data_IF_313177144991
#
_entry.id   IF_313177144991
#
_cell.length_a   1.000
_cell.length_b   1.000
_cell.length_c   1.000
_cell.angle_alpha   90.00
_cell.angle_beta   90.00
_cell.angle_gamma   90.00
#
_symmetry.space_group_name_H-M   'P 1'
#
loop_
_entity.id
_entity.type
_entity.pdbx_description
1 polymer ?
#
# COMPACT_ATOMS: atom_id res chain seq x y z
N UNK A 1 -1.50 0.49 -7.59
CA UNK A 1 -1.01 -0.81 -7.78
C UNK A 1 -0.04 -0.29 -8.84
N UNK A 2 -0.24 -0.04 -9.38
CA UNK A 2 0.73 0.64 -11.47
C UNK A 2 2.05 0.94 -11.10
N UNK A 3 2.40 1.20 -9.97
CA UNK A 3 3.51 1.79 -9.76
C UNK A 3 4.22 0.94 -9.54
N UNK A 4 3.92 -0.05 -8.64
CA UNK A 4 4.59 -1.29 -7.65
C UNK A 4 4.75 -2.68 -9.30
N UNK A 5 4.03 -2.60 -10.39
CA UNK A 5 3.81 -3.04 -11.23
C UNK A 5 5.31 -2.66 -12.60
N UNK A 6 5.19 -1.34 -12.56
CA UNK A 6 6.25 -0.71 -13.37
C UNK A 6 7.30 -0.88 -12.19
N UNK A 7 7.74 -0.74 -11.34
CA UNK A 7 8.73 -1.19 -10.56
C UNK A 7 9.35 -2.42 -10.93
N UNK A 8 8.71 -3.63 -10.61
CA UNK A 8 8.79 -5.35 -10.55
C UNK A 8 9.09 -5.14 -12.07
N UNK A 9 9.00 -4.52 -13.47
CA UNK A 9 9.65 -4.67 -14.81
C UNK A 9 11.00 -3.94 -14.72
N UNK A 10 10.75 -2.80 -13.93
CA UNK A 10 12.40 -2.17 -13.61
C UNK A 10 13.41 -2.73 -13.22
N UNK A 11 12.97 -4.03 -12.03
CA UNK A 11 13.46 -4.53 -11.40
C UNK A 11 14.25 -5.69 -12.35
N UNK A 12 13.05 -6.38 -13.20
CA UNK A 12 13.54 -7.24 -13.90
C UNK A 12 14.39 -6.95 -15.47
N UNK A 13 14.46 -6.01 -15.63
CA UNK A 13 15.41 -5.00 -16.79
C UNK A 13 16.93 -4.60 -16.26
N UNK A 14 16.86 -4.41 -14.87
CA UNK A 14 18.19 -3.94 -14.07
C UNK A 14 18.57 -2.92 -13.91
N UNK A 15 19.48 -2.28 -13.31
CA UNK A 15 19.63 -1.08 -13.54
C UNK A 15 20.56 -0.98 -14.51
N UNK A 16 21.63 -1.44 -15.02
CA UNK A 16 21.65 -0.42 -16.71
C UNK A 16 21.11 -0.55 -17.58
N UNK A 17 19.88 -0.87 -17.54
CA UNK A 17 18.76 -0.53 -18.52
C UNK A 17 17.46 0.35 -18.04
N UNK A 18 17.73 0.41 -16.73
CA UNK A 18 16.87 1.51 -16.12
C UNK A 18 17.41 2.77 -16.32
N UNK A 19 18.70 2.77 -16.13
CA UNK A 19 19.73 4.37 -16.37
C UNK A 19 19.99 4.53 -18.06
N UNK A 20 19.57 4.00 -18.88
CA UNK A 20 19.55 4.12 -20.29
C UNK A 20 18.98 4.36 -21.00
N UNK A 21 16.89 3.81 -20.38
CA UNK A 21 15.84 4.16 -20.59
C UNK A 21 14.78 4.95 -20.49
N UNK A 22 15.45 5.09 -18.62
CA UNK A 22 14.44 5.83 -17.45
C UNK A 22 15.40 7.04 -17.43
N UNK A 23 14.47 8.20 -17.85
CA UNK A 23 15.09 9.67 -17.69
C UNK A 23 14.81 9.76 -15.63
N UNK A 24 12.97 9.48 -15.30
CA UNK A 24 12.73 9.51 -14.07
C UNK A 24 11.09 8.79 -13.80
N UNK A 25 11.31 8.41 -12.46
CA UNK A 25 10.07 7.92 -12.02
C UNK A 25 8.99 8.92 -11.36
N UNK A 26 7.99 9.05 -11.92
CA UNK A 26 6.48 9.82 -10.72
C UNK A 26 5.59 9.25 -10.40
N UNK A 27 5.80 8.49 -8.95
CA UNK A 27 4.69 7.35 -8.40
C UNK A 27 3.76 8.21 -7.74
N UNK A 28 2.78 8.04 -7.93
CA UNK A 28 1.60 9.19 -7.61
C UNK A 28 0.71 8.14 -6.62
N UNK A 29 0.36 8.09 -5.59
CA UNK A 29 0.05 6.94 -3.85
C UNK A 29 0.39 5.71 -4.21
N UNK A 30 2.22 5.68 -4.12
CA UNK A 30 2.35 4.24 -4.80
C UNK A 30 2.10 3.33 -3.22
N UNK A 31 1.61 1.77 -3.72
CA UNK A 31 1.28 1.20 -2.90
C UNK A 31 2.29 0.26 -2.15
N UNK A 32 3.43 0.69 -2.43
CA UNK A 32 4.92 -0.48 -2.09
C UNK A 32 4.47 -0.87 -0.52
N UNK A 33 4.81 -2.01 -0.33
CA UNK A 33 4.81 -2.92 1.06
C UNK A 33 3.15 -3.14 1.35
N UNK A 34 1.87 -2.85 0.50
CA UNK A 34 0.20 -3.09 0.80
C UNK A 34 0.23 -2.31 1.97
N UNK A 35 -1.46 -2.80 2.06
CA UNK A 35 -2.26 -2.39 2.97
C UNK A 35 -3.25 -3.51 3.54
N UNK A 36 -3.37 -2.70 5.17
CA UNK A 36 -4.28 -3.58 5.76
C UNK A 36 -5.64 -3.10 5.45
N UNK A 37 -5.92 -2.34 5.03
CA UNK A 37 -7.61 -2.44 4.17
C UNK A 37 -8.02 -3.06 2.94
N UNK A 38 -6.87 -3.92 2.54
CA UNK A 38 -7.22 -5.19 1.39
C UNK A 38 -7.52 -6.49 2.18
N UNK A 39 -7.03 -6.64 3.27
CA UNK A 39 -7.18 -8.06 4.35
C UNK A 39 -9.03 -7.93 4.32
N UNK A 40 -9.79 -7.44 4.91
CA UNK A 40 -11.15 -7.54 5.43
C UNK A 40 -11.87 -7.31 3.56
N UNK A 41 -11.28 -6.74 2.95
CA UNK A 41 -11.80 -6.77 1.57
C UNK A 41 -11.51 -8.33 0.69
N UNK A 42 -10.44 -9.14 0.92
CA UNK A 42 -10.39 -10.35 0.62
C UNK A 42 -11.12 -11.32 1.54
N UNK A 43 -11.34 -10.85 2.94
CA UNK A 43 -12.28 -12.06 3.53
C UNK A 43 -14.07 -11.57 3.44
N UNK A 44 -14.46 -10.78 3.62
CA UNK A 44 -15.87 -10.27 3.30
C UNK A 44 -16.47 -10.00 1.77
N UNK A 45 -15.54 -9.24 0.97
CA UNK A 45 -15.41 -8.66 0.01
C UNK A 45 -16.00 -7.20 -0.09
N UNK A 46 -15.89 -6.04 -0.97
CA UNK A 46 -15.89 -5.12 -0.43
C UNK A 46 -17.53 -4.37 -0.64
N UNK A 47 -17.43 -3.69 0.46
CA UNK A 47 -18.56 -2.53 0.78
C UNK A 47 -19.14 -1.59 -0.02
N UNK A 48 -20.15 -1.40 -1.13
CA UNK A 48 -20.95 -0.80 -1.87
C UNK A 48 -20.64 0.98 -1.18
N UNK A 49 -21.33 0.83 0.19
CA UNK A 49 -21.25 2.30 1.41
C UNK A 49 -20.02 2.99 0.84
N UNK A 50 -18.48 2.23 0.93
CA UNK A 50 -17.17 2.52 0.44
C UNK A 50 -16.71 3.16 -0.98
N UNK A 51 -17.67 2.30 -1.92
CA UNK A 51 -17.25 3.13 -3.38
C UNK A 51 -18.66 3.78 -3.75
N UNK A 52 -17.89 4.90 -4.00
CA UNK A 52 -18.32 6.06 -4.62
C UNK A 52 -18.19 5.72 -6.14
N UNK A 53 -17.69 4.93 -6.59
CA UNK A 53 -17.61 4.09 -7.95
C UNK A 53 -18.82 3.83 -9.17
N UNK A 54 -19.13 3.48 -7.98
CA UNK A 54 -21.35 2.91 -8.92
C UNK A 54 -22.24 2.92 -7.59
N UNK A 55 -23.25 3.60 -8.13
CA UNK A 55 -24.77 3.59 -7.37
C UNK A 55 -24.97 2.45 -7.84
N UNK A 56 -24.13 1.14 -8.08
CA UNK A 56 -24.63 -0.66 -8.02
C UNK A 56 -25.94 -0.59 -7.35
N UNK A 57 -26.95 -0.95 -8.11
CA UNK A 57 -28.19 -1.32 -7.43
C UNK A 57 -27.51 -2.64 -5.82
N UNK A 58 -28.28 -2.33 -5.04
CA UNK A 58 -27.65 -4.00 -4.11
C UNK A 58 -27.51 -5.03 -4.19
N UNK A 59 -28.28 -5.61 -5.32
CA UNK A 59 -28.40 -7.02 -6.33
C UNK A 59 -26.45 -7.17 -7.05
N UNK A 60 -26.42 -5.92 -7.58
CA UNK A 60 -25.07 -6.38 -8.20
C UNK A 60 -23.84 -6.00 -7.22
N UNK A 61 -24.04 -5.14 -6.15
CA UNK A 61 -23.49 -5.20 -5.01
C UNK A 61 -22.99 -6.44 -4.65
N UNK A 62 -23.65 -7.11 -4.30
CA UNK A 62 -23.28 -8.28 -3.60
C UNK A 62 -22.68 -9.40 -4.41
N UNK A 63 -22.85 -9.54 -5.94
CA UNK A 63 -22.05 -10.45 -7.28
C UNK A 63 -20.82 -10.10 -6.98
N UNK A 64 -20.63 -8.26 -7.47
CA UNK A 64 -19.33 -7.78 -7.47
C UNK A 64 -18.46 -8.24 -6.11
N UNK A 65 -18.86 -7.93 -4.91
CA UNK A 65 -18.39 -7.87 -4.18
C UNK A 65 -17.49 -9.17 -3.60
N UNK A 66 -18.92 -10.14 -4.19
CA UNK A 66 -17.83 -12.19 -3.50
C UNK A 66 -17.21 -12.36 -5.12
N UNK A 67 -17.16 -11.90 -6.02
CA UNK A 67 -16.41 -11.81 -7.03
C UNK A 67 -15.10 -10.90 -7.31
N UNK A 68 -14.88 -9.91 -6.75
CA UNK A 68 -14.17 -9.41 -6.57
C UNK A 68 -12.67 -9.80 -5.48
N UNK A 69 -13.95 -10.37 -4.20
CA UNK A 69 -12.70 -10.89 -3.21
C UNK A 69 -12.26 -11.88 -3.54
N UNK A 70 -11.81 -12.60 -4.29
CA UNK A 70 -11.01 -13.71 -4.82
C UNK A 70 -10.17 -13.59 -5.74
N UNK A 71 -10.15 -12.05 -6.20
CA UNK A 71 -9.10 -11.60 -6.79
C UNK A 71 -7.47 -11.56 -6.28
N UNK A 72 -6.50 -12.47 -7.29
CA UNK A 72 -5.66 -12.52 -6.22
C UNK A 72 -4.36 -11.34 -6.07
N UNK A 73 -5.11 -10.07 -6.88
CA UNK A 73 -4.75 -8.77 -6.51
C UNK A 73 -4.96 -7.99 -5.39
N UNK A 74 -5.66 -8.85 -4.91
CA UNK A 74 -5.95 -8.14 -3.19
C UNK A 74 -5.27 -9.10 -2.30
N UNK A 75 -4.42 -10.27 -2.27
CA UNK A 75 -3.95 -10.79 -1.62
C UNK A 75 -2.37 -10.22 -2.42
N UNK A 76 -1.88 -9.90 -3.16
CA UNK A 76 -0.88 -9.44 -3.80
C UNK A 76 -0.63 -7.83 -3.20
N UNK A 77 -1.78 -6.98 -2.75
CA UNK A 77 -1.18 -5.95 -1.89
C UNK A 77 -1.74 -5.92 -0.51
N UNK A 78 -2.08 -6.90 0.28
CA UNK A 78 -2.09 -7.13 1.42
C UNK A 78 -0.55 -6.90 2.03
N UNK A 79 -0.62 -6.14 3.27
CA UNK A 79 0.39 -5.90 4.48
C UNK A 79 2.00 -6.95 3.78
N UNK A 80 2.66 -6.42 3.58
CA UNK A 80 4.22 -7.28 3.43
C UNK A 80 4.95 -6.74 4.57
N UNK A 81 5.86 -7.56 5.00
CA UNK A 81 7.44 -7.78 5.76
C UNK A 81 8.02 -6.81 5.50
N UNK A 82 8.61 -7.02 3.99
CA UNK A 82 9.51 -6.84 3.48
C UNK A 82 9.32 -6.28 1.98
N UNK A 83 10.07 -5.27 1.12
CA UNK A 83 10.28 -5.22 -0.03
C UNK A 83 11.73 -4.55 -0.15
N UNK A 84 12.01 -5.73 -1.49
CA UNK A 84 13.17 -6.33 -1.76
C UNK A 84 13.74 -7.20 -0.64
N UNK A 85 14.93 -6.54 0.03
CA UNK A 85 15.75 -7.09 0.92
C UNK A 85 15.14 -6.76 2.24
N UNK A 86 14.74 -5.21 2.71
CA UNK A 86 14.01 -4.29 3.56
C UNK A 86 12.90 -4.81 4.38
N UNK A 87 12.61 -4.53 5.41
CA UNK A 87 11.46 -3.93 5.68
C UNK A 87 10.77 -3.50 5.80
N UNK A 88 9.63 -2.93 5.09
CA UNK A 88 8.79 -1.97 4.37
C UNK A 88 7.57 -1.06 5.56
N UNK A 89 7.38 -2.09 6.46
CA UNK A 89 6.05 -2.22 7.26
C UNK A 89 6.55 -1.85 8.83
N UNK A 90 5.67 -2.16 10.06
CA UNK A 90 5.76 -2.27 11.42
C UNK A 90 6.47 -3.50 11.50
N UNK A 91 6.95 -3.75 12.39
CA UNK A 91 7.83 -5.40 13.03
C UNK A 91 7.18 -6.30 12.22
N UNK A 92 7.37 -7.26 12.21
CA UNK A 92 6.64 -8.76 11.96
C UNK A 92 5.78 -8.91 13.28
N UNK A 93 6.05 -8.35 14.20
CA UNK A 93 5.47 -8.95 15.82
C UNK A 93 4.05 -8.06 15.65
N UNK A 94 3.71 -6.66 14.81
CA UNK A 94 2.40 -5.97 14.64
C UNK A 94 1.34 -6.65 14.32
N UNK A 95 0.29 -6.36 15.38
CA UNK A 95 -1.10 -6.92 15.31
C UNK A 95 -1.41 -6.10 14.50
N UNK A 96 -2.04 -6.68 12.85
CA UNK A 96 -2.90 -5.90 12.24
C UNK A 96 -4.13 -6.35 12.53
N UNK A 97 -4.67 -7.59 13.11
CA UNK A 97 -6.18 -8.30 13.60
C UNK A 97 -6.01 -9.01 14.56
N UNK A 98 -7.59 -8.59 15.03
CA UNK A 98 -7.50 -9.70 16.12
C UNK A 98 -9.31 -10.08 16.32
N UNK A 99 -9.51 -11.46 16.92
CA UNK A 99 -10.37 -11.90 17.41
C UNK A 99 -10.91 -11.62 18.94
N UNK A 100 -11.91 -11.73 19.36
CA UNK A 100 -12.03 -12.58 21.23
C UNK A 100 -10.33 -12.97 21.36
N UNK A 101 -10.53 -14.03 20.72
CA UNK A 101 -9.34 -15.07 21.14
C UNK A 101 -7.84 -15.07 20.56
N UNK A 102 -8.02 -14.42 19.64
CA UNK A 102 -7.00 -14.33 18.72
C UNK A 102 -6.28 -12.91 18.26
N UNK A 103 -5.18 -13.08 17.89
CA UNK A 103 -4.31 -12.30 17.37
C UNK A 103 -3.63 -12.53 16.44
N UNK A 104 -3.59 -11.73 15.00
CA UNK A 104 -2.65 -12.17 14.14
C UNK A 104 -1.58 -11.03 13.58
N UNK A 105 -0.43 -11.42 13.96
CA UNK A 105 0.94 -10.86 13.75
C UNK A 105 1.23 -10.37 12.31
N UNK A 106 2.12 -9.50 11.53
CA UNK A 106 2.31 -9.26 10.24
C UNK A 106 3.07 -10.70 9.59
N UNK A 107 3.66 -11.68 10.47
CA UNK A 107 4.45 -12.80 10.23
C UNK A 107 3.42 -13.44 10.72
N UNK A 108 1.96 -13.70 10.72
CA UNK A 108 1.12 -14.60 10.88
C UNK A 108 -0.18 -14.11 9.91
N UNK A 109 0.56 -13.24 8.70
CA UNK A 109 -0.53 -13.11 7.64
C UNK A 109 -0.94 -14.63 6.89
N UNK A 110 -0.27 -16.04 6.53
CA UNK A 110 -0.60 -16.61 6.60
C UNK A 110 -1.67 -17.41 6.67
N UNK A 111 -1.36 -17.59 8.46
CA UNK A 111 -2.45 -18.20 9.34
C UNK A 111 -3.75 -17.58 9.19
N UNK A 112 -3.44 -16.35 8.51
CA UNK A 112 -5.00 -15.13 8.72
C UNK A 112 -5.82 -15.34 7.63
N UNK A 113 -5.33 -15.98 6.29
CA UNK A 113 -5.95 -15.97 4.97
C UNK A 113 -5.88 -17.77 5.21
N UNK A 114 -5.51 -18.54 6.21
CA UNK A 114 -6.28 -19.51 6.08
C UNK A 114 -7.62 -20.14 7.14
N UNK A 115 -7.36 -19.07 7.99
CA UNK A 115 -8.48 -18.93 9.07
C UNK A 115 -9.71 -18.72 7.97
N UNK A 116 -9.25 -17.44 7.22
CA UNK A 116 -10.74 -16.84 6.50
C UNK A 116 -11.04 -17.71 5.54
N UNK A 117 -9.74 -19.02 4.81
CA UNK A 117 -10.89 -19.70 4.18
C UNK A 117 -11.67 -20.76 4.93
N UNK A 118 -11.32 -21.06 6.31
CA UNK A 118 -12.45 -21.66 6.98
C UNK A 118 -13.67 -20.99 7.22
N UNK A 119 -13.87 -19.88 7.15
CA UNK A 119 -14.91 -18.96 8.07
C UNK A 119 -15.82 -18.79 6.32
N UNK A 120 -15.07 -18.86 4.96
CA UNK A 120 -15.99 -18.05 3.93
C UNK A 120 -15.43 -19.28 2.63
N UNK A 121 -16.04 -19.59 2.18
CA UNK A 121 -16.01 -20.37 0.43
C UNK A 121 -15.56 -19.51 -0.35
N UNK A 122 -14.57 -19.79 -1.17
CA UNK A 122 -13.78 -19.50 -2.52
C UNK A 122 -13.00 -18.56 -1.85
N UNK A 123 -12.40 -18.70 -0.81
CA UNK A 123 -11.07 -18.15 -0.50
C UNK A 123 -9.48 -19.29 -0.33
N UNK A 124 -9.76 -20.15 -0.62
CA UNK A 124 -8.39 -21.36 -0.20
C UNK A 124 -7.48 -20.83 -0.50
N UNK A 125 -7.45 -20.07 -2.10
CA UNK A 125 -6.35 -19.86 -2.70
C UNK A 125 -5.38 -18.34 -1.38
N UNK A 126 -5.88 -17.94 -0.87
CA UNK A 126 -5.22 -16.56 -0.28
C UNK A 126 -4.44 -17.19 0.14
N UNK A 127 -3.74 -18.11 0.70
CA UNK A 127 -2.69 -18.83 1.36
C UNK A 127 -1.58 -20.03 0.29
N UNK A 128 -2.18 -19.48 -0.59
CA UNK A 128 -1.67 -20.50 -1.73
C UNK A 128 -0.68 -18.97 -2.41
N UNK A 129 -1.59 -17.92 -2.68
CA UNK A 129 -1.00 -16.89 -3.29
C UNK A 129 0.37 -15.72 -2.90
N UNK A 130 0.45 -16.04 -1.30
CA UNK A 130 1.10 -15.27 -0.14
C UNK A 130 2.13 -15.69 -0.47
N UNK A 131 2.74 -17.30 -0.93
CA UNK A 131 4.71 -16.57 -1.34
C UNK A 131 4.93 -16.71 -2.49
N UNK A 132 3.95 -16.48 -3.61
CA UNK A 132 3.96 -15.94 -4.81
C UNK A 132 4.45 -14.30 -4.75
N UNK A 133 3.45 -14.27 -3.64
CA UNK A 133 3.49 -12.85 -3.49
C UNK A 133 4.71 -12.17 -3.19
N UNK A 134 4.82 -12.73 -1.93
CA UNK A 134 6.17 -12.78 -1.12
C UNK A 134 7.80 -12.71 -2.54
N UNK A 135 7.67 -13.99 -3.37
CA UNK A 135 8.74 -13.74 -4.33
C UNK A 135 8.64 -12.79 -5.17
N UNK A 136 7.37 -11.98 -5.32
CA UNK A 136 7.32 -10.89 -6.07
C UNK A 136 8.00 -9.33 -5.42
N UNK A 137 7.50 -9.37 -4.41
CA UNK A 137 8.06 -8.12 -3.59
C UNK A 137 9.37 -8.33 -3.03
N UNK A 138 9.65 -9.65 -3.06
CA UNK A 138 11.64 -9.44 -2.74
C UNK A 138 12.75 -9.43 -4.20
N UNK A 139 11.77 -9.72 -5.20
CA UNK A 139 12.24 -9.07 -6.13
C UNK A 139 11.99 -7.42 -6.58
N UNK A 140 11.83 -6.74 -5.83
CA UNK A 140 11.74 -5.42 -6.34
C UNK A 140 12.80 -4.20 -5.48
N UNK A 141 14.08 -4.38 -6.61
CA UNK A 141 15.52 -3.89 -5.62
C UNK A 141 15.18 -2.14 -5.68
N UNK A 142 16.34 -1.18 -5.72
CA UNK A 142 16.08 -0.21 -5.42
C UNK A 142 16.03 0.49 -6.94
N UNK A 143 15.10 1.03 -7.21
CA UNK A 143 14.89 1.85 -8.13
C UNK A 143 16.60 2.79 -8.82
N UNK A 144 17.00 2.46 -10.19
CA UNK A 144 18.33 3.03 -10.07
C UNK A 144 18.42 4.85 -11.14
N UNK A 145 16.98 4.99 -10.97
CA UNK A 145 16.89 6.38 -11.87
C UNK A 145 16.07 6.89 -10.62
N UNK A 146 16.17 8.78 -11.53
CA UNK A 146 15.28 9.49 -10.33
C UNK A 146 14.10 9.36 -9.52
N UNK A 147 13.91 9.33 -8.17
CA UNK A 147 12.40 8.86 -8.44
C UNK A 147 11.77 10.13 -7.19
N UNK A 148 10.24 10.16 -8.17
CA UNK A 148 9.01 11.11 -7.42
C UNK A 148 8.40 10.33 -7.01
N UNK A 149 7.93 10.76 -5.22
CA UNK A 149 6.20 9.75 -4.79
C UNK A 149 5.86 11.27 -4.36
N UNK A 150 4.65 10.86 -4.61
CA UNK A 150 3.19 12.17 -4.25
C UNK A 150 2.64 10.83 -3.32
N UNK A 151 2.10 11.53 -2.65
CA UNK A 151 1.63 10.53 -1.26
C UNK A 151 0.48 11.83 -0.50
N UNK A 152 -0.64 11.51 0.01
CA UNK A 152 -1.34 11.89 1.13
C UNK A 152 -1.34 11.38 2.13
N UNK A 153 -0.86 12.27 3.27
CA UNK A 153 -1.03 12.45 4.66
C UNK A 153 -2.36 11.80 5.51
N UNK A 154 -3.34 13.41 5.10
CA UNK A 154 -4.38 14.01 5.50
C UNK A 154 -5.63 13.29 5.89
N UNK A 155 -5.33 12.01 5.51
CA UNK A 155 -6.49 11.23 6.03
C UNK A 155 -6.22 9.62 6.54
N UNK A 156 -7.09 9.93 7.96
CA UNK A 156 -7.11 8.70 9.21
C UNK A 156 -7.05 7.19 8.06
N UNK A 157 -6.33 6.76 8.44
CA UNK A 157 -6.47 5.74 7.51
C UNK A 157 -6.23 4.35 8.58
N UNK A 158 -7.21 2.95 8.00
CA UNK A 158 -7.11 1.74 8.70
C UNK A 158 -5.46 0.99 9.04
N UNK A 159 -5.25 0.78 10.08
CA UNK A 159 -3.80 0.16 9.97
C UNK A 159 -3.89 -1.12 10.87
N UNK A 160 -4.77 -1.35 11.84
CA UNK A 160 -5.48 -2.32 12.67
C UNK A 160 -7.01 -2.61 12.61
N UNK A 161 -7.41 -3.67 12.63
CA UNK A 161 -8.86 -4.42 12.86
C UNK A 161 -9.18 -5.29 14.10
N UNK A 162 -10.50 -5.29 14.25
CA UNK A 162 -10.70 -5.85 15.24
C UNK A 162 -12.50 -6.76 15.05
N UNK A 163 -12.56 -8.01 15.00
CA UNK A 163 -13.20 -8.75 14.94
C UNK A 163 -14.46 -8.74 15.81
N UNK A 164 -15.40 -8.96 16.34
CA UNK A 164 -16.19 -8.80 17.25
C UNK A 164 -16.85 -10.33 17.81
N UNK A 165 -16.72 -11.12 16.76
CA UNK A 165 -16.73 -12.78 16.60
C UNK A 165 -15.70 -13.51 15.96
N UNK A 166 -15.48 -14.72 16.00
CA UNK A 166 -13.83 -15.28 15.60
C UNK A 166 -14.53 -15.81 14.10
N UNK A 167 -15.69 -15.65 13.32
CA UNK A 167 -16.30 -15.54 11.91
C UNK A 167 -15.15 -13.88 11.54
N UNK A 168 -14.12 -14.54 10.76
CA UNK A 168 -13.33 -13.49 9.85
C UNK A 168 -14.69 -13.44 8.67
N UNK A 169 -15.94 -13.95 8.21
CA UNK A 169 -16.05 -13.28 7.20
C UNK A 169 -17.13 -12.48 7.34
N UNK A 170 -16.98 -11.68 8.91
CA UNK A 170 -17.70 -10.33 8.73
C UNK A 170 -16.66 -9.40 8.73
N UNK A 171 -17.14 -8.04 8.63
CA UNK A 171 -16.74 -6.97 8.19
C UNK A 171 -16.13 -6.11 9.66
N UNK A 172 -15.18 -6.12 10.22
CA UNK A 172 -14.05 -5.86 11.25
C UNK A 172 -14.44 -4.59 11.51
N UNK A 173 -14.16 -4.34 12.74
CA UNK A 173 -14.29 -2.58 13.37
C UNK A 173 -12.98 -2.23 13.00
N UNK A 174 -13.02 -0.98 13.06
CA UNK A 174 -11.38 -0.50 12.34
C UNK A 174 -11.14 -0.08 14.17
N UNK A 175 -9.78 -0.93 14.65
CA UNK A 175 -9.07 -0.76 15.69
C UNK A 175 -8.15 0.62 16.06
N UNK A 176 -7.19 1.14 15.27
CA UNK A 176 -6.06 1.46 14.88
C UNK A 176 -6.44 2.38 13.60
N UNK A 177 -5.81 3.65 13.42
CA UNK A 177 -6.01 4.49 12.58
C UNK A 177 -4.42 4.93 12.53
N UNK A 178 -3.97 5.38 11.56
CA UNK A 178 -2.28 5.82 11.27
C UNK A 178 -2.98 7.09 10.11
N UNK A 179 -1.84 8.41 10.21
CA UNK A 179 -2.21 8.76 9.02
C UNK A 179 -1.71 8.70 7.35
N UNK A 180 -2.68 8.95 6.41
CA UNK A 180 -2.48 8.35 5.15
C UNK A 180 -3.28 8.94 4.28
N UNK A 181 -3.47 7.90 3.05
CA UNK A 181 -4.27 8.54 2.16
C UNK A 181 -5.36 7.73 1.99
N UNK A 182 -6.15 7.17 2.90
CA UNK A 182 -7.27 6.14 3.04
C UNK A 182 -7.19 4.96 3.09
N UNK A 183 -6.19 4.63 2.41
CA UNK A 183 -5.86 3.19 1.65
C UNK A 183 -4.58 2.83 2.25
N UNK A 184 -3.16 3.55 2.22
CA UNK A 184 -2.10 3.40 2.46
C UNK A 184 -1.25 4.28 3.49
N UNK A 185 -0.77 3.79 4.51
CA UNK A 185 0.00 4.29 5.13
C UNK A 185 1.30 5.13 4.99
N UNK A 186 1.17 6.76 5.14
CA UNK A 186 1.94 7.20 4.99
C UNK A 186 3.48 6.95 5.56
N UNK A 187 3.39 6.22 6.74
CA UNK A 187 4.97 5.48 7.31
C UNK A 187 4.99 4.62 6.61
N UNK A 188 4.59 3.91 5.69
CA UNK A 188 5.00 3.00 4.96
C UNK A 188 5.69 3.48 3.68
N UNK A 189 5.12 4.36 3.42
CA UNK A 189 5.85 5.03 2.14
C UNK A 189 7.14 5.73 2.46
N UNK A 190 7.45 6.36 3.36
CA UNK A 190 8.38 7.06 3.79
C UNK A 190 9.31 6.13 4.36
N UNK A 191 8.92 4.76 4.74
CA UNK A 191 9.84 3.68 5.42
C UNK A 191 10.33 3.04 4.19
N UNK A 192 9.78 3.14 2.84
CA UNK A 192 9.99 2.59 2.05
C UNK A 192 10.90 3.29 1.42
N UNK A 193 10.79 4.78 1.26
CA UNK A 193 11.73 5.67 0.49
C UNK A 193 12.94 6.00 1.01
N UNK A 194 12.76 5.56 2.64
CA UNK A 194 13.95 5.76 3.63
C UNK A 194 15.23 4.61 3.18
N UNK A 195 14.66 3.60 2.83
CA UNK A 195 15.37 2.06 3.00
C UNK A 195 15.65 2.24 1.28
N UNK A 196 15.39 2.77 0.50
CA UNK A 196 16.00 3.03 -0.91
C UNK A 196 16.77 3.88 -1.05
N UNK A 197 16.84 5.17 0.00
CA UNK A 197 17.66 6.06 0.03
C UNK A 197 19.20 5.71 0.66
N UNK A 198 19.01 4.86 2.28
CA UNK A 198 20.00 4.42 2.83
C UNK A 198 20.42 3.23 1.99
N UNK A 199 20.20 1.98 0.67
CA UNK A 199 20.81 1.30 -0.12
C UNK A 199 22.10 2.04 -1.20
N UNK A 200 21.14 3.69 -1.79
CA UNK A 200 21.70 3.90 -2.84
C UNK A 200 21.86 5.88 -2.29
N UNK A 201 22.34 5.82 -1.63
CA UNK A 201 22.66 7.38 -1.40
C UNK A 201 22.83 8.65 -2.14
N UNK A 202 23.28 8.23 -3.20
CA UNK A 202 23.61 9.20 -4.63
C UNK A 202 22.11 9.26 -5.02
N UNK A 203 21.20 7.99 -4.85
CA UNK A 203 20.20 8.26 -5.92
C UNK A 203 18.89 9.24 -5.20
N UNK A 204 18.36 10.38 -5.88
CA UNK A 204 17.63 11.41 -6.35
C UNK A 204 16.14 11.21 -5.70
N UNK A 205 16.14 10.52 -5.12
CA UNK A 205 14.81 10.11 -4.09
C UNK A 205 14.38 11.76 -3.87
N UNK A 206 12.42 12.24 -4.11
CA UNK A 206 12.06 13.42 -3.56
C UNK A 206 10.61 13.11 -3.64
N UNK A 207 10.29 13.39 -1.95
CA UNK A 207 8.79 13.28 -1.31
C UNK A 207 7.96 14.63 -1.83
N UNK A 208 7.39 14.20 -2.15
CA UNK A 208 5.72 15.48 -2.25
C UNK A 208 4.52 15.16 -1.36
N UNK A 209 3.79 15.79 -0.42
CA UNK A 209 2.80 15.25 0.44
C UNK A 209 1.50 16.01 0.40
N UNK A 210 0.67 15.98 0.03
CA UNK A 210 -0.51 16.15 -0.34
C UNK A 210 -0.93 16.27 1.56
N UNK A 211 -1.73 17.17 1.97
CA UNK A 211 -1.89 17.27 3.22
C UNK A 211 -3.17 17.47 3.62
N UNK A 212 -3.87 18.20 2.57
CA UNK A 212 -5.66 18.22 2.89
C UNK A 212 -6.57 17.33 2.77
N UNK A 213 -6.32 15.85 2.77
CA UNK A 213 -6.86 14.91 3.08
C UNK A 213 -7.48 14.03 1.77
N UNK A 214 -6.79 14.19 0.75
CA UNK A 214 -6.71 13.77 -0.37
C UNK A 214 -7.07 12.07 -0.34
N UNK A 215 -8.02 11.62 -1.30
CA UNK A 215 -8.40 9.98 -0.76
C UNK A 215 -7.60 9.41 -2.00
N UNK A 216 -6.69 7.78 -1.65
CA UNK A 216 -5.85 7.42 -2.60
C UNK A 216 -6.26 6.99 -3.77
N UNK A 217 -7.85 7.07 -3.94
CA UNK A 217 -8.27 6.95 -5.78
C UNK A 217 -8.33 8.79 -6.05
N UNK A 218 -8.20 9.79 -5.45
CA UNK A 218 -8.42 11.02 -5.33
C UNK A 218 -7.12 11.69 -6.47
N UNK A 219 -6.47 11.11 -5.30
CA UNK A 219 -4.69 11.44 -5.73
C UNK A 219 -4.25 11.61 -7.19
N UNK A 220 -4.35 10.60 -7.74
CA UNK A 220 -4.53 11.36 -9.38
C UNK A 220 -4.79 12.61 -9.85
N UNK A 221 -6.15 12.55 -9.84
CA UNK A 221 -6.79 13.89 -10.42
C UNK A 221 -6.77 15.11 -9.54
N UNK A 222 -6.45 15.01 -8.29
CA UNK A 222 -6.00 16.51 -7.10
C UNK A 222 -5.67 17.20 -8.17
N UNK A 223 -5.79 18.50 -7.55
CA UNK A 223 -5.27 19.66 -8.12
C UNK A 223 -3.40 19.55 -7.45
N UNK A 224 -3.35 19.37 -6.33
CA UNK A 224 -1.99 19.18 -5.94
C UNK A 224 -0.99 18.32 -7.12
N UNK A 225 -1.81 16.94 -7.73
CA UNK A 225 -0.73 16.11 -8.34
C UNK A 225 -0.76 16.64 -10.13
N UNK A 226 -2.64 17.18 -10.54
CA UNK A 226 -2.15 18.14 -11.64
C UNK A 226 -1.41 18.98 -11.70
N UNK A 227 -1.18 20.23 -11.00
CA UNK A 227 -0.04 21.42 -11.07
C UNK A 227 1.31 20.75 -10.57
N UNK A 228 1.41 20.13 -9.73
CA UNK A 228 2.71 19.52 -9.73
C UNK A 228 3.67 18.49 -10.59
N UNK A 229 2.97 17.61 -11.48
CA UNK A 229 3.43 16.59 -12.36
C UNK A 229 3.75 17.24 -13.65
N UNK A 230 3.05 18.57 -14.14
CA UNK A 230 3.59 19.21 -15.04
C UNK A 230 5.53 19.54 -14.85
N UNK A 231 5.17 20.28 -13.95
CA UNK A 231 6.39 21.20 -13.14
C UNK A 231 7.45 20.22 -13.30
N UNK A 232 7.27 18.97 -12.38
CA UNK A 232 8.75 18.01 -12.26
C UNK A 232 9.02 17.65 -13.36
N UNK A 233 8.44 17.26 -14.72
CA UNK A 233 8.53 16.90 -15.74
C UNK A 233 9.10 17.50 -17.01
N UNK A 234 8.66 19.53 -16.32
CA UNK A 234 9.43 20.63 -17.01
C UNK A 234 11.06 21.05 -16.05
N UNK A 235 11.13 20.26 -14.87
CA UNK A 235 12.18 20.44 -14.52
C UNK A 235 12.23 21.82 -13.47
N UNK A 236 10.86 22.36 -13.01
CA UNK A 236 10.15 23.89 -12.81
C UNK A 236 9.86 23.49 -10.95
N UNK A 237 9.53 22.45 -10.65
CA UNK A 237 9.01 21.94 -9.36
C UNK A 237 10.05 22.19 -8.45
N UNK A 238 9.49 22.74 -7.27
CA UNK A 238 10.80 23.12 -5.56
C UNK A 238 11.01 21.44 -6.00
N UNK A 239 11.95 21.50 -4.82
CA UNK A 239 12.50 20.29 -4.90
C UNK A 239 11.57 19.65 -3.74
N UNK A 240 10.88 18.41 -3.78
CA UNK A 240 10.59 17.59 -2.76
C UNK A 240 11.45 17.42 -1.38
N UNK A 241 10.66 16.71 -0.34
CA UNK A 241 11.78 16.30 0.63
C UNK A 241 12.67 14.75 0.49
N UNK A 242 13.78 15.40 0.96
CA UNK A 242 14.94 14.30 1.56
C UNK A 242 14.68 13.90 2.56
N UNK A 243 14.59 12.23 2.57
CA UNK A 243 14.55 11.46 3.66
C UNK A 243 15.60 11.80 4.44
N UNK A 244 16.83 12.10 4.02
CA UNK A 244 18.33 12.05 4.30
C UNK A 244 18.29 13.27 5.98
N UNK A 245 16.98 13.84 5.80
CA UNK A 245 17.20 14.76 7.01
C UNK A 245 16.73 14.00 8.21
N UNK A 246 17.57 13.56 9.22
CA UNK A 246 16.99 12.46 10.77
C UNK A 246 15.58 13.61 11.21
N UNK A 247 14.82 13.48 10.30
CA UNK A 247 13.14 13.57 11.16
C UNK A 247 12.75 12.69 12.23
N UNK A 248 13.54 12.86 12.99
CA UNK A 248 12.80 12.67 15.22
C UNK A 248 11.81 13.89 14.96
N UNK A 249 10.56 13.06 15.26
CA UNK A 249 9.48 13.25 15.52
C UNK A 249 8.84 14.80 15.34
N UNK A 250 8.26 15.12 13.97
CA UNK A 250 8.14 16.79 14.36
C UNK A 250 6.61 16.69 14.10
N UNK A 251 6.41 17.40 15.07
CA UNK A 251 4.75 17.06 15.49
C UNK A 251 4.45 18.05 13.85
N UNK A 252 3.33 17.56 13.22
CA UNK A 252 2.35 17.86 12.17
C UNK A 252 1.62 18.93 12.80
N UNK A 253 1.82 19.79 12.95
CA UNK A 253 1.07 21.29 13.02
C UNK A 253 1.55 22.12 11.62
N UNK A 254 0.03 21.95 10.58
CA UNK A 254 0.14 23.38 9.84
C UNK A 254 -1.48 23.72 9.66
#
# INVERSE_FOLDING_TARGET
MGAAVAHLCMSEFGPEWQQKNIGQCVWISPVHGGSASLLPSWASGFRADRSDVFPAPELLTKDISKMTASWPCLVAMCPQTHVGSRSCQAAANHVFAKTPTKQYTLGELGKYLEDVSGCVQGRANGAGFLSDVQDIWAKLEVPAVPLRILYSTGIRTMSQMKYTTEDLSEWPEVWAREYGDGTMLASTVEKIARNWQEESPELDIQMFTESWGVSHRNMVSCTFTCDLVPQILTGVAKPGRRITENSGSRNWLW
#
